data_IF_338858746863
#
_entry.id   IF_338858746863
#
_cell.length_a   1.000
_cell.length_b   1.000
_cell.length_c   1.000
_cell.angle_alpha   90.00
_cell.angle_beta   90.00
_cell.angle_gamma   90.00
#
_symmetry.space_group_name_H-M   'P 1'
#
loop_
_entity.id
_entity.type
_entity.pdbx_description
1 polymer ?
#
# COMPACT_ATOMS: atom_id res chain seq x y z
N UNK A 1 1.45 -19.43 22.31
CA UNK A 1 2.19 -19.55 20.76
C UNK A 1 3.84 -19.58 21.38
N UNK A 2 4.29 -20.47 20.72
CA UNK A 2 5.83 -20.48 20.93
C UNK A 2 6.50 -19.46 20.66
N UNK A 3 7.18 -18.75 21.28
CA UNK A 3 8.10 -17.54 20.39
C UNK A 3 9.41 -18.44 19.68
N UNK A 4 8.93 -17.79 18.41
CA UNK A 4 9.78 -18.06 17.61
C UNK A 4 11.51 -17.55 18.15
N UNK A 5 12.18 -18.49 17.88
CA UNK A 5 13.58 -17.83 18.32
C UNK A 5 14.51 -17.99 16.78
N UNK A 6 14.14 -16.08 16.78
CA UNK A 6 15.10 -15.72 15.58
C UNK A 6 16.41 -16.14 15.16
N UNK A 7 17.08 -16.05 16.49
CA UNK A 7 18.34 -16.49 16.41
C UNK A 7 18.87 -17.96 16.20
N UNK A 8 18.13 -18.81 16.73
CA UNK A 8 18.16 -20.42 16.14
C UNK A 8 17.81 -20.75 14.60
N UNK A 9 16.65 -19.45 14.19
CA UNK A 9 16.47 -19.66 12.73
C UNK A 9 17.30 -19.27 11.93
N UNK A 10 18.07 -18.31 12.57
CA UNK A 10 19.48 -17.80 11.57
C UNK A 10 20.22 -18.94 11.55
N UNK A 11 20.28 -19.65 12.43
CA UNK A 11 21.51 -21.37 12.27
C UNK A 11 20.96 -22.42 11.97
N UNK A 12 19.60 -22.10 11.61
CA UNK A 12 18.95 -23.77 11.10
C UNK A 12 19.46 -23.99 8.94
N UNK A 13 20.12 -24.99 9.03
CA UNK A 13 20.03 -24.93 7.52
C UNK A 13 19.17 -25.17 6.93
N UNK A 14 17.77 -25.90 6.88
CA UNK A 14 16.60 -26.22 6.35
C UNK A 14 16.25 -24.48 6.25
N UNK A 15 16.04 -23.54 6.99
CA UNK A 15 15.56 -22.07 6.94
C UNK A 15 16.42 -21.33 5.78
N UNK A 16 17.84 -21.47 6.09
CA UNK A 16 18.84 -20.86 5.11
C UNK A 16 18.81 -21.42 3.58
N UNK A 17 18.66 -22.70 3.58
CA UNK A 17 18.46 -23.44 1.69
C UNK A 17 16.91 -22.57 1.31
N UNK A 18 15.81 -22.58 2.13
CA UNK A 18 14.45 -22.12 2.29
C UNK A 18 14.34 -20.37 1.68
N UNK A 19 15.43 -19.61 2.77
CA UNK A 19 15.93 -18.58 1.67
C UNK A 19 16.78 -18.41 0.81
N UNK A 20 17.15 -19.24 0.55
CA UNK A 20 18.02 -19.11 -0.51
C UNK A 20 17.08 -19.07 -1.69
N UNK A 21 16.25 -20.06 -1.87
CA UNK A 21 15.04 -20.96 -2.56
C UNK A 21 14.57 -19.60 -2.96
N UNK A 22 13.67 -18.98 -2.11
CA UNK A 22 12.99 -17.82 -2.56
C UNK A 22 13.65 -16.52 -2.52
N UNK A 23 14.89 -16.33 -2.62
CA UNK A 23 15.69 -15.11 -3.50
C UNK A 23 15.89 -15.65 -4.70
N UNK A 24 16.23 -16.85 -4.79
CA UNK A 24 16.34 -17.39 -6.47
C UNK A 24 14.77 -17.41 -7.31
N UNK A 25 13.76 -17.52 -6.72
CA UNK A 25 12.67 -17.13 -7.20
C UNK A 25 11.99 -15.49 -7.16
N UNK A 26 12.14 -14.79 -5.88
CA UNK A 26 12.13 -13.13 -6.19
C UNK A 26 13.08 -12.58 -7.48
N UNK A 27 14.02 -13.09 -7.72
CA UNK A 27 15.02 -12.67 -8.69
C UNK A 27 14.14 -13.45 -10.09
N UNK A 28 13.90 -14.86 -10.41
CA UNK A 28 13.51 -14.96 -11.62
C UNK A 28 12.28 -15.01 -12.08
N UNK A 29 11.36 -14.65 -10.62
CA UNK A 29 9.86 -14.01 -11.12
C UNK A 29 9.55 -12.73 -10.50
N UNK A 30 8.67 -12.14 -11.54
CA UNK A 30 8.07 -10.77 -11.01
C UNK A 30 6.56 -10.84 -9.76
N UNK A 31 6.47 -11.98 -8.95
CA UNK A 31 5.69 -12.08 -7.90
C UNK A 31 6.13 -11.18 -6.87
N UNK A 32 5.12 -10.30 -6.97
CA UNK A 32 4.49 -8.85 -5.26
C UNK A 32 4.66 -9.92 -4.33
N UNK A 33 3.94 -10.78 -4.33
CA UNK A 33 3.56 -11.78 -2.50
C UNK A 33 4.80 -12.35 -2.18
N UNK A 34 5.91 -13.00 -3.39
CA UNK A 34 6.78 -13.69 -2.70
C UNK A 34 8.01 -12.43 -2.46
N UNK A 35 8.17 -11.03 -3.24
CA UNK A 35 9.18 -10.36 -2.73
C UNK A 35 8.55 -9.88 -1.51
N UNK A 36 7.13 -9.67 -1.19
CA UNK A 36 6.73 -9.38 0.50
C UNK A 36 7.48 -10.33 1.55
N UNK A 37 7.39 -11.64 0.78
CA UNK A 37 7.87 -12.79 1.88
C UNK A 37 9.20 -12.84 2.24
N UNK A 38 9.76 -12.32 1.75
CA UNK A 38 11.23 -12.28 1.36
C UNK A 38 11.35 -11.21 2.14
N UNK A 39 11.22 -10.01 1.76
CA UNK A 39 11.33 -8.76 2.79
C UNK A 39 10.66 -8.91 4.02
N UNK A 40 9.87 -9.19 4.63
CA UNK A 40 9.40 -9.74 5.66
C UNK A 40 10.43 -10.39 6.46
N UNK A 41 10.82 -11.84 5.94
CA UNK A 41 12.11 -12.62 6.22
C UNK A 41 13.26 -11.98 6.73
N UNK A 42 13.88 -10.67 5.24
CA UNK A 42 14.68 -9.65 5.64
C UNK A 42 15.23 -8.85 6.87
N UNK A 43 13.75 -8.60 7.30
CA UNK A 43 13.42 -7.46 8.11
C UNK A 43 13.57 -8.53 9.74
N UNK A 44 12.94 -9.48 9.46
CA UNK A 44 13.04 -10.46 10.47
C UNK A 44 14.27 -10.73 11.37
N UNK A 45 15.45 -10.93 10.49
CA UNK A 45 16.88 -10.99 10.23
C UNK A 45 17.66 -9.86 10.44
N UNK A 46 17.25 -8.68 10.38
CA UNK A 46 17.94 -7.73 10.34
C UNK A 46 18.52 -7.66 9.24
N UNK A 47 18.43 -8.15 7.95
CA UNK A 47 19.36 -8.20 7.36
C UNK A 47 19.65 -6.75 6.39
N UNK A 48 20.98 -6.42 5.79
CA UNK A 48 21.21 -5.11 5.62
C UNK A 48 20.12 -4.24 4.98
N UNK A 49 20.49 -3.15 5.71
CA UNK A 49 19.77 -2.09 4.84
C UNK A 49 19.43 -1.84 3.32
N UNK A 50 20.79 -2.12 2.23
CA UNK A 50 20.85 -2.14 0.71
C UNK A 50 19.77 -2.98 0.20
N UNK A 51 20.27 -4.49 0.81
CA UNK A 51 19.15 -5.62 0.53
C UNK A 51 17.38 -5.20 0.80
N UNK A 52 17.38 -4.55 1.98
CA UNK A 52 15.96 -4.28 1.91
C UNK A 52 15.38 -3.10 0.98
N UNK A 53 16.23 -2.48 0.70
CA UNK A 53 15.67 -1.32 -0.22
C UNK A 53 15.63 -1.84 -1.36
N UNK A 54 16.68 -2.76 -1.95
CA UNK A 54 16.82 -3.36 -3.49
C UNK A 54 15.19 -4.28 -3.10
N UNK A 55 14.44 -4.86 -2.58
CA UNK A 55 13.06 -5.29 -2.59
C UNK A 55 12.07 -4.06 -2.49
N UNK A 56 11.99 -3.57 -1.59
CA UNK A 56 11.05 -1.91 -1.74
C UNK A 56 10.92 -1.25 -3.22
N UNK A 57 12.39 -1.40 -3.70
CA UNK A 57 12.05 -0.58 -4.76
C UNK A 57 11.79 -1.63 -6.02
N UNK A 58 12.06 -3.06 -5.84
CA UNK A 58 11.23 -3.96 -6.49
C UNK A 58 9.93 -4.01 -6.49
N UNK A 59 9.21 -3.99 -5.45
CA UNK A 59 7.52 -4.26 -4.80
C UNK A 59 7.04 -2.61 -5.70
N UNK A 60 7.78 -1.66 -5.56
CA UNK A 60 7.08 -0.40 -5.97
C UNK A 60 7.02 -0.02 -7.50
N UNK A 61 8.30 -1.13 -8.36
CA UNK A 61 8.00 -0.64 -9.43
C UNK A 61 7.23 -1.79 -10.35
N UNK A 62 7.32 -3.10 -9.90
CA UNK A 62 6.48 -4.02 -10.00
C UNK A 62 4.83 -3.87 -9.71
N UNK A 63 4.38 -2.92 -8.53
CA UNK A 63 2.99 -2.35 -7.93
C UNK A 63 2.30 -1.62 -9.24
N UNK A 64 3.55 -0.22 -9.79
CA UNK A 64 3.30 0.87 -10.49
C UNK A 64 2.93 0.09 -11.93
N UNK A 65 3.61 -1.05 -12.76
CA UNK A 65 3.60 -2.21 -13.92
C UNK A 65 2.10 -2.31 -13.61
N UNK A 66 2.17 -3.55 -12.30
CA UNK A 66 0.32 -3.95 -12.24
C UNK A 66 -0.55 -2.72 -12.19
N UNK A 67 -0.64 -1.64 -11.57
CA UNK A 67 -1.55 -1.23 -11.81
C UNK A 67 -1.73 0.02 -13.08
N UNK A 68 -0.36 -0.08 -13.92
CA UNK A 68 -0.99 0.62 -15.12
C UNK A 68 -1.61 -0.73 -15.98
N UNK A 69 -0.88 -1.93 -16.10
CA UNK A 69 -1.50 -2.82 -16.73
C UNK A 69 -2.78 -2.74 -17.06
N UNK A 70 -3.36 -2.99 -15.12
CA UNK A 70 -4.75 -2.61 -14.94
C UNK A 70 -5.60 -1.81 -15.67
N UNK A 71 -5.09 -0.76 -15.61
CA UNK A 71 -5.97 0.53 -15.92
C UNK A 71 -5.84 0.41 -17.66
N UNK A 72 -4.71 -0.10 -18.25
CA UNK A 72 -5.20 -0.40 -19.56
C UNK A 72 -6.21 -1.82 -20.32
N UNK A 73 -6.23 -2.69 -19.50
CA UNK A 73 -7.54 -3.59 -19.36
C UNK A 73 -8.77 -2.79 -18.99
N UNK A 74 -8.64 -2.18 -18.45
CA UNK A 74 -10.30 -1.55 -17.80
C UNK A 74 -10.47 -2.27 -16.69
N UNK A 75 -9.60 -3.24 -16.17
CA UNK A 75 -9.66 -3.86 -14.90
C UNK A 75 -9.72 -3.09 -13.67
N UNK A 76 -10.15 -4.13 -12.41
CA UNK A 76 -9.77 -3.38 -11.26
C UNK A 76 -8.79 -4.14 -9.95
N UNK A 77 -8.65 -3.88 -9.79
CA UNK A 77 -7.32 -5.09 -8.52
C UNK A 77 -8.87 -6.07 -7.53
N UNK A 78 -8.67 -6.55 -7.13
CA UNK A 78 -8.79 -7.84 -6.22
C UNK A 78 -8.43 -7.84 -5.39
N UNK A 79 -8.82 -7.56 -4.41
CA UNK A 79 -7.81 -7.46 -2.72
C UNK A 79 -7.61 -8.76 -2.15
N UNK A 80 -8.58 -10.04 -3.07
CA UNK A 80 -8.93 -11.48 -2.85
C UNK A 80 -7.14 -12.13 -3.52
N UNK A 81 -6.72 -11.51 -4.30
CA UNK A 81 -5.80 -12.49 -5.24
C UNK A 81 -4.47 -11.53 -4.67
N UNK A 82 -3.75 -12.50 -4.27
CA UNK A 82 -2.12 -12.10 -3.68
C UNK A 82 -1.41 -11.20 -4.54
N UNK A 83 -1.39 -11.22 -5.37
CA UNK A 83 -0.44 -10.42 -6.21
C UNK A 83 -1.30 -9.01 -6.47
N UNK A 84 -2.57 -9.08 -6.71
CA UNK A 84 -3.29 -7.78 -6.62
C UNK A 84 -3.52 -7.00 -5.43
N UNK A 85 -3.38 -7.79 -4.20
CA UNK A 85 -3.31 -7.34 -3.18
C UNK A 85 -1.81 -6.66 -2.48
N UNK A 86 -0.64 -7.11 -3.07
CA UNK A 86 0.27 -7.28 -2.93
C UNK A 86 0.66 -5.52 -4.15
N UNK A 87 0.25 -5.54 -5.11
CA UNK A 87 0.58 -4.75 -5.48
C UNK A 87 -0.23 -2.97 -5.08
N UNK A 88 -1.44 -3.05 -4.67
CA UNK A 88 -1.83 -2.42 -3.51
C UNK A 88 -0.99 -1.90 -2.77
N UNK A 89 -0.64 -2.45 -1.96
CA UNK A 89 -0.07 -2.55 -0.36
C UNK A 89 1.32 -1.60 -1.08
N UNK A 90 2.23 -1.98 -2.16
CA UNK A 90 3.00 -1.61 -2.42
C UNK A 90 3.17 0.08 -2.34
N UNK A 91 1.79 0.34 -3.60
CA UNK A 91 1.53 1.61 -4.14
C UNK A 91 1.15 2.14 -2.77
N UNK A 92 0.23 1.63 -1.45
CA UNK A 92 0.27 2.10 -0.45
C UNK A 92 1.36 2.79 0.45
N UNK A 93 2.23 1.98 0.31
CA UNK A 93 3.21 1.91 1.56
C UNK A 93 4.18 3.15 0.84
N UNK A 94 4.17 3.34 -0.28
CA UNK A 94 5.22 4.53 -1.20
C UNK A 94 4.27 5.59 -0.97
N UNK A 95 3.08 5.70 -0.88
CA UNK A 95 2.37 7.18 -0.85
C UNK A 95 2.34 7.26 0.38
N UNK A 96 2.17 6.80 1.66
CA UNK A 96 2.27 7.05 3.08
C UNK A 96 3.91 7.44 3.28
N UNK A 97 4.74 6.97 1.99
CA UNK A 97 6.85 7.23 2.37
C UNK A 97 6.19 8.75 1.79
N UNK A 98 5.81 9.24 0.75
CA UNK A 98 5.78 10.33 -0.02
C UNK A 98 4.71 11.31 1.03
N UNK A 99 3.62 10.99 1.50
CA UNK A 99 3.42 11.81 2.64
C UNK A 99 4.13 12.47 3.86
N UNK A 100 4.45 11.32 4.17
CA UNK A 100 6.28 11.12 5.25
C UNK A 100 6.95 12.40 5.27
N UNK A 101 7.43 12.16 3.74
CA UNK A 101 7.97 13.18 3.13
C UNK A 101 7.87 14.45 2.41
N UNK A 102 6.94 14.92 3.18
CA UNK A 102 5.97 16.20 2.56
C UNK A 102 5.60 16.40 1.06
N UNK A 103 6.21 15.12 0.26
CA UNK A 103 5.48 15.31 -1.21
C UNK A 103 4.03 15.15 -1.43
N UNK A 104 3.33 16.14 -0.64
CA UNK A 104 1.74 16.10 -0.74
C UNK A 104 0.77 15.69 -2.33
N UNK A 105 2.16 16.47 -3.40
CA UNK A 105 0.99 16.15 -4.60
C UNK A 105 1.00 14.22 -5.02
N UNK A 106 2.58 13.72 -5.02
CA UNK A 106 2.45 12.50 -5.29
C UNK A 106 1.90 11.82 -4.23
N UNK A 107 1.84 11.75 -2.99
CA UNK A 107 1.34 10.75 -2.01
C UNK A 107 -0.62 11.25 -2.44
N UNK A 108 -1.19 12.57 -2.91
CA UNK A 108 -2.54 12.98 -3.49
C UNK A 108 -2.53 11.76 -4.30
N UNK A 109 -1.84 11.67 -5.77
CA UNK A 109 -1.83 11.01 -6.86
C UNK A 109 -2.20 9.24 -6.70
N UNK A 110 -1.22 9.09 -5.60
CA UNK A 110 -0.75 7.41 -5.61
C UNK A 110 -2.30 7.17 -4.57
N UNK A 111 -2.87 7.90 -3.55
CA UNK A 111 -4.01 7.23 -3.05
C UNK A 111 -5.39 7.56 -3.97
N UNK A 112 -5.19 8.53 -5.12
CA UNK A 112 -6.12 8.45 -6.06
C UNK A 112 -6.22 7.29 -7.11
N UNK A 113 -4.94 7.13 -7.38
CA UNK A 113 -4.95 5.84 -8.41
C UNK A 113 -5.24 4.46 -7.62
N UNK A 114 -5.25 4.14 -6.25
CA UNK A 114 -5.53 3.24 -5.58
C UNK A 114 -7.02 3.19 -5.43
N UNK A 115 -7.86 4.58 -5.18
CA UNK A 115 -8.91 4.75 -5.13
C UNK A 115 -9.96 4.49 -6.07
N UNK A 116 -9.17 4.69 -7.69
CA UNK A 116 -10.00 4.53 -9.03
C UNK A 116 -9.57 3.15 -9.37
N UNK A 117 -8.42 2.55 -8.85
CA UNK A 117 -8.17 0.95 -9.23
C UNK A 117 -8.50 -0.35 -8.42
N UNK A 118 -8.73 -0.26 -7.05
CA UNK A 118 -9.32 -1.05 -6.21
C UNK A 118 -10.75 -1.15 -6.56
N UNK A 119 -11.30 -2.56 -6.33
CA UNK A 119 -12.32 -2.64 -6.49
C UNK A 119 -13.48 -2.38 -4.77
N UNK A 120 -12.98 -3.15 -4.08
CA UNK A 120 -13.53 -3.30 -2.84
C UNK A 120 -13.47 -1.99 -1.87
N UNK A 121 -14.48 -1.64 -1.72
CA UNK A 121 -15.50 0.05 -0.82
C UNK A 121 -14.16 0.54 0.38
N UNK A 122 -14.34 -0.69 1.21
CA UNK A 122 -13.91 -0.51 2.21
C UNK A 122 -12.36 0.63 2.08
N UNK A 123 -11.74 -0.47 1.73
CA UNK A 123 -10.32 0.28 1.09
C UNK A 123 -9.96 1.58 0.14
N UNK A 124 -10.78 1.46 -0.83
CA UNK A 124 -11.19 2.38 -1.75
C UNK A 124 -11.90 3.14 -1.03
N UNK A 125 -12.72 3.42 -0.02
CA UNK A 125 -13.14 5.00 0.47
C UNK A 125 -12.25 5.42 0.85
N UNK A 126 -11.46 4.43 2.23
CA UNK A 126 -10.51 5.32 3.31
C UNK A 126 -9.42 5.44 1.97
N UNK A 127 -9.00 5.51 0.60
CA UNK A 127 -7.66 6.23 -0.19
C UNK A 127 -8.18 7.59 -0.44
N UNK A 128 -10.08 7.02 -0.48
CA UNK A 128 -10.69 9.21 -0.83
C UNK A 128 -10.12 10.12 0.64
N UNK A 129 -10.12 8.84 2.23
CA UNK A 129 -10.28 9.77 3.01
C UNK A 129 -8.40 10.41 3.52
N UNK A 130 -7.45 9.43 3.44
CA UNK A 130 -6.14 9.87 3.00
C UNK A 130 -5.86 11.06 1.92
N UNK A 131 -6.69 11.03 0.73
CA UNK A 131 -6.07 11.64 -0.30
C UNK A 131 -6.87 13.35 -0.22
N UNK A 132 -8.23 13.31 0.70
CA UNK A 132 -8.57 14.07 0.77
C UNK A 132 -8.47 15.02 2.61
N UNK A 133 -7.98 14.47 2.94
CA UNK A 133 -7.34 14.58 4.14
C UNK A 133 -6.03 15.95 3.94
N UNK A 134 -4.99 15.05 3.14
CA UNK A 134 -3.79 15.93 2.51
C UNK A 134 -3.90 17.16 1.89
N UNK A 135 -5.03 16.66 1.06
CA UNK A 135 -5.67 18.18 0.40
C UNK A 135 -5.97 19.24 1.17
N UNK A 136 -6.56 18.66 2.45
CA UNK A 136 -7.08 19.86 3.54
C UNK A 136 -5.90 20.00 4.37
N UNK A 137 -5.19 19.93 3.90
CA UNK A 137 -3.55 20.37 4.94
C UNK A 137 -3.57 19.66 6.25
N UNK A 138 -3.83 18.33 6.21
CA UNK A 138 -3.40 17.59 7.49
C UNK A 138 -1.81 17.05 6.95
N UNK A 139 -0.95 17.48 8.17
CA UNK A 139 0.59 16.59 7.85
C UNK A 139 0.22 15.02 8.25
N UNK A 140 1.07 14.70 7.96
CA UNK A 140 1.55 13.12 7.95
C UNK A 140 1.22 12.76 9.33
N UNK A 141 1.72 13.75 10.49
CA UNK A 141 1.47 13.61 12.02
C UNK A 141 -0.08 13.45 12.30
N UNK A 142 -0.93 15.02 12.04
CA UNK A 142 -2.17 15.02 12.36
C UNK A 142 -2.94 13.98 11.56
N UNK A 143 -2.61 13.40 10.39
CA UNK A 143 -3.58 12.31 9.97
C UNK A 143 -3.43 11.06 11.33
N UNK A 144 -1.98 10.68 11.65
CA UNK A 144 -2.33 9.45 12.37
C UNK A 144 -2.58 9.94 14.10
N UNK A 145 -2.40 10.96 14.06
CA UNK A 145 -2.76 10.60 15.86
C UNK A 145 -4.42 11.65 15.67
N UNK A 146 -4.98 12.36 14.82
CA UNK A 146 -6.19 12.81 14.72
C UNK A 146 -7.54 12.16 14.12
N UNK A 147 -7.25 11.59 13.05
CA UNK A 147 -7.84 10.68 12.05
C UNK A 147 -7.70 9.10 12.02
N UNK A 148 -6.52 8.17 12.06
CA UNK A 148 -6.19 7.09 12.34
C UNK A 148 -6.67 6.57 13.11
N UNK A 149 -7.21 5.17 13.38
CA UNK A 149 -7.51 4.70 14.86
C UNK A 149 -5.95 3.52 14.85
N UNK A 150 -5.55 3.21 15.71
CA UNK A 150 -4.43 2.80 15.77
C UNK A 150 -4.17 1.88 16.83
N UNK A 151 -5.02 0.73 17.31
CA UNK A 151 -5.17 -0.10 18.24
C UNK A 151 -4.58 -1.66 17.82
N UNK A 152 -4.36 -2.55 19.35
CA UNK A 152 -4.05 -3.86 18.57
C UNK A 152 -4.87 -4.47 17.89
N UNK A 153 -6.24 -4.52 17.89
CA UNK A 153 -7.29 -5.13 17.37
C UNK A 153 -6.63 -4.93 15.57
N UNK A 154 -6.14 -3.56 15.55
CA UNK A 154 -6.26 -3.85 13.82
C UNK A 154 -5.24 -4.84 13.07
N UNK A 155 -4.50 -5.27 13.86
CA UNK A 155 -3.04 -6.54 13.60
C UNK A 155 -4.58 -7.51 13.09
N UNK A 156 -5.22 -7.82 13.33
CA UNK A 156 -6.31 -9.19 13.46
C UNK A 156 -7.04 -9.00 11.82
N UNK A 157 -7.13 -7.82 11.48
CA UNK A 157 -7.71 -7.36 10.17
C UNK A 157 -6.45 -6.86 9.03
N UNK A 158 -6.02 -8.01 7.93
CA UNK A 158 -5.31 -7.71 6.64
C UNK A 158 -5.26 -6.33 5.93
N UNK A 159 -6.51 -5.84 5.52
CA UNK A 159 -6.84 -4.51 5.47
C UNK A 159 -6.30 -3.32 6.15
N UNK A 160 -5.82 -3.40 7.43
CA UNK A 160 -5.92 -2.65 8.36
C UNK A 160 -4.29 -1.93 8.23
N UNK A 161 -3.25 -2.75 7.04
CA UNK A 161 -2.40 -1.94 6.23
C UNK A 161 -2.34 -0.78 5.32
N UNK A 162 -3.54 -0.68 5.56
CA UNK A 162 -4.18 0.79 4.59
C UNK A 162 -4.93 1.49 4.93
N UNK A 163 -4.67 1.02 6.95
CA UNK A 163 -5.03 2.48 7.12
C UNK A 163 -6.74 2.54 7.05
N UNK A 164 -7.86 1.62 7.49
CA UNK A 164 -8.87 1.52 7.17
C UNK A 164 -10.24 1.99 8.22
N UNK A 165 -9.39 1.76 9.43
CA UNK A 165 -9.74 2.36 10.91
C UNK A 165 -9.45 3.35 11.10
N UNK A 166 -10.50 4.27 11.59
CA UNK A 166 -10.41 5.73 11.72
C UNK A 166 -11.28 6.07 12.70
N UNK A 167 -10.60 7.31 13.84
CA UNK A 167 -11.61 7.96 14.92
C UNK A 167 -12.82 8.19 14.58
N UNK A 168 -13.32 8.16 13.16
CA UNK A 168 -14.74 9.07 12.85
C UNK A 168 -15.22 8.00 11.48
N UNK A 169 -16.17 7.55 11.71
CA UNK A 169 -16.72 6.93 10.15
C UNK A 169 -16.22 7.13 8.99
N UNK A 170 -15.93 6.91 8.29
CA UNK A 170 -15.70 7.13 6.62
C UNK A 170 -16.29 7.98 5.90
N UNK A 171 -17.78 7.48 5.78
CA UNK A 171 -18.64 8.77 5.64
C UNK A 171 -18.78 9.91 6.49
N UNK A 172 -18.49 10.03 7.26
CA UNK A 172 -18.25 11.28 8.27
C UNK A 172 -17.14 11.83 7.96
N UNK A 173 -16.00 11.42 7.59
CA UNK A 173 -14.50 12.00 7.01
C UNK A 173 -14.82 12.42 5.73
N UNK A 174 -15.72 11.47 4.51
CA UNK A 174 -15.80 12.55 3.38
C UNK A 174 -16.13 13.20 3.51
N UNK A 175 -17.71 13.30 4.26
CA UNK A 175 -18.15 14.19 4.37
C UNK A 175 -18.19 15.79 4.87
N UNK A 176 -17.02 15.77 5.82
CA UNK A 176 -16.14 16.74 6.52
C UNK A 176 -15.56 17.08 5.78
N UNK A 177 -14.46 16.21 4.52
CA UNK A 177 -13.60 16.85 3.67
C UNK A 177 -14.20 16.96 2.18
N UNK A 178 -15.88 17.64 2.56
CA UNK A 178 -16.59 17.20 1.28
C UNK A 178 -16.13 18.02 -0.05
N UNK A 179 -15.49 19.22 0.32
CA UNK A 179 -14.63 20.13 -0.73
C UNK A 179 -13.05 19.42 -1.56
N UNK A 180 -13.07 19.43 -0.29
CA UNK A 180 -11.52 18.57 -1.19
C UNK A 180 -12.00 17.02 -1.69
N UNK A 181 -13.12 16.29 -1.42
CA UNK A 181 -13.41 15.07 -2.56
C UNK A 181 -13.98 15.50 -3.85
N UNK A 182 -14.89 16.66 -3.29
CA UNK A 182 -15.27 16.98 -4.60
C UNK A 182 -14.11 17.77 -5.71
N UNK A 183 -12.94 18.38 -5.70
CA UNK A 183 -12.08 18.49 -6.16
C UNK A 183 -10.96 17.64 -6.61
N UNK A 184 -11.12 16.12 -5.31
CA UNK A 184 -10.27 15.33 -6.18
C UNK A 184 -11.18 14.81 -7.05
N UNK A 185 -12.51 14.39 -7.00
CA UNK A 185 -13.37 13.74 -7.98
C UNK A 185 -13.32 14.32 -9.26
N UNK A 186 -13.57 15.47 -9.58
CA UNK A 186 -13.55 16.87 -10.62
C UNK A 186 -12.03 16.18 -11.41
N UNK A 187 -10.86 16.07 -10.68
CA UNK A 187 -9.57 15.55 -11.08
C UNK A 187 -9.55 14.15 -11.81
N UNK A 188 -10.40 13.62 -11.26
CA UNK A 188 -10.33 12.19 -11.51
C UNK A 188 -11.13 11.91 -13.51
N UNK A 189 -12.08 12.18 -12.95
CA UNK A 189 -13.38 13.05 -13.99
C UNK A 189 -11.88 13.24 -15.21
N UNK A 190 -11.57 14.47 -15.14
CA UNK A 190 -10.76 14.73 -16.37
C UNK A 190 -9.90 13.82 -16.91
N UNK A 191 -9.02 13.08 -15.97
CA UNK A 191 -8.07 12.19 -16.60
C UNK A 191 -8.73 10.93 -16.94
N UNK A 192 -10.22 10.79 -16.98
CA UNK A 192 -10.68 10.05 -17.52
C UNK A 192 -11.42 9.82 -18.63
N UNK A 193 -11.59 11.33 -19.03
CA UNK A 193 -12.24 11.66 -20.32
C UNK A 193 -10.78 11.92 -21.54
N UNK A 194 -9.93 12.92 -20.42
CA UNK A 194 -8.45 12.46 -21.73
C UNK A 194 -8.31 10.93 -21.89
N UNK A 195 -8.44 10.39 -21.47
CA UNK A 195 -7.97 9.09 -22.08
C UNK A 195 -9.17 8.67 -22.90
N UNK A 196 -9.86 9.22 -22.97
CA UNK A 196 -11.08 8.43 -24.39
C UNK A 196 -11.14 9.18 -24.99
N UNK A 197 -10.28 10.43 -25.77
CA UNK A 197 -10.13 11.12 -26.80
C UNK A 197 -9.16 10.49 -28.03
N UNK A 198 -8.29 9.82 -27.41
CA UNK A 198 -7.00 9.25 -28.03
C UNK A 198 -7.26 7.68 -28.43
#
# INVERSE_FOLDING_TARGET
MEEINIEELKSNPEFKEMVKSLEEEVKSSNSLAKTYQLLDIYLALQEGEDKINELFQKIVDGSFSTIAQKLEKGEKLDLNNPEDWAAARGIYEFAIQKFSENDLKSAIELFLALYHTIEDFEVKDAMMVHAAAIDSGYSFEDFFNKLAKIDESNFENPKSVFTTDFVQPVDILLQMFKDSVSKLKKRLEKLNEANKEE
#
